data_IF_142035406044
#
_entry.id   IF_142035406044
#
_cell.length_a   1.000
_cell.length_b   1.000
_cell.length_c   1.000
_cell.angle_alpha   90.00
_cell.angle_beta   90.00
_cell.angle_gamma   90.00
#
_symmetry.space_group_name_H-M   'P 1'
#
loop_
_entity.id
_entity.type
_entity.pdbx_description
1 polymer ?
#
# COMPACT_ATOMS: atom_id res chain seq x y z
N UNK A 1 15.49 -15.33 -3.17
CA UNK A 1 14.99 -14.87 -1.53
C UNK A 1 15.11 -16.43 -0.66
N UNK A 2 14.72 -17.54 -1.42
CA UNK A 2 14.34 -19.11 -1.28
C UNK A 2 15.86 -18.94 -0.10
N UNK A 3 16.99 -18.92 -1.05
CA UNK A 3 18.51 -18.97 -0.28
C UNK A 3 18.55 -18.18 0.87
N UNK A 4 18.01 -17.15 0.76
CA UNK A 4 18.35 -16.01 2.76
C UNK A 4 17.92 -16.71 3.79
N UNK A 5 18.96 -16.86 4.56
CA UNK A 5 19.10 -17.05 5.98
C UNK A 5 18.87 -15.72 6.66
N UNK A 6 18.57 -15.67 8.40
CA UNK A 6 18.65 -14.46 9.21
C UNK A 6 19.59 -13.80 9.07
N UNK A 7 20.93 -14.47 8.98
CA UNK A 7 21.78 -13.74 8.99
C UNK A 7 22.17 -12.73 7.63
N UNK A 8 21.93 -13.07 6.67
CA UNK A 8 21.56 -12.45 5.49
C UNK A 8 20.82 -11.05 5.54
N UNK A 9 19.79 -11.12 6.46
CA UNK A 9 18.92 -10.03 6.32
C UNK A 9 18.98 -8.86 7.98
N UNK A 10 19.36 -9.61 9.37
CA UNK A 10 19.33 -9.08 10.44
C UNK A 10 20.24 -9.52 11.64
N UNK A 11 21.08 -9.00 12.16
CA UNK A 11 21.78 -9.19 13.36
C UNK A 11 21.33 -8.35 14.64
N UNK A 12 21.65 -9.47 15.80
CA UNK A 12 21.58 -8.86 16.98
C UNK A 12 22.30 -7.80 17.11
N UNK A 13 21.97 -6.39 17.56
CA UNK A 13 22.80 -4.93 17.45
C UNK A 13 23.47 -5.50 19.19
N UNK A 14 24.60 -5.56 19.15
CA UNK A 14 25.40 -6.04 20.37
C UNK A 14 26.17 -4.58 20.58
N UNK A 15 25.91 -3.03 20.43
CA UNK A 15 26.50 -1.82 20.84
C UNK A 15 26.27 -1.45 22.09
N UNK A 16 26.59 -1.63 22.91
CA UNK A 16 26.49 -0.95 24.30
C UNK A 16 26.70 0.52 24.33
N UNK A 17 27.37 0.98 23.42
CA UNK A 17 27.37 2.58 22.78
C UNK A 17 26.97 3.56 21.84
N UNK A 18 26.10 2.43 21.52
CA UNK A 18 25.46 3.62 20.20
C UNK A 18 23.89 2.54 20.04
N UNK A 19 22.81 3.48 20.77
CA UNK A 19 21.42 3.39 20.36
C UNK A 19 20.76 2.14 21.04
N UNK A 20 19.39 2.55 21.60
CA UNK A 20 18.88 1.46 22.05
C UNK A 20 17.81 0.69 20.76
N UNK A 21 18.25 0.13 20.13
CA UNK A 21 18.07 -0.43 18.88
C UNK A 21 17.92 -1.96 19.06
N UNK A 22 17.31 -2.74 18.55
CA UNK A 22 17.27 -4.32 18.88
C UNK A 22 18.53 -5.43 18.05
N UNK A 23 17.79 -4.69 16.37
CA UNK A 23 18.65 -5.54 15.56
C UNK A 23 19.37 -4.30 14.59
N UNK A 24 20.17 -4.75 13.93
CA UNK A 24 20.96 -3.60 12.61
C UNK A 24 20.64 -4.62 11.22
N UNK A 25 20.22 -2.82 10.39
CA UNK A 25 20.00 -3.54 9.19
C UNK A 25 21.02 -3.92 8.25
N UNK A 26 22.42 -3.73 8.95
CA UNK A 26 23.79 -3.61 7.84
C UNK A 26 23.83 -5.18 7.17
N UNK A 27 23.22 -6.33 7.36
CA UNK A 27 22.69 -7.47 6.55
C UNK A 27 22.30 -7.29 5.48
N UNK A 28 21.16 -7.13 5.82
CA UNK A 28 19.92 -7.14 4.26
C UNK A 28 20.96 -5.47 2.96
N UNK A 29 20.89 -4.54 3.92
CA UNK A 29 22.08 -3.28 2.91
C UNK A 29 23.01 -4.51 2.06
N UNK A 30 23.90 -4.89 2.82
CA UNK A 30 24.94 -5.51 2.46
C UNK A 30 24.64 -6.95 1.19
N UNK A 31 23.36 -7.38 1.51
CA UNK A 31 22.69 -8.38 0.86
C UNK A 31 22.39 -7.61 -0.33
N UNK A 32 21.63 -6.84 -0.36
CA UNK A 32 20.94 -6.40 -1.30
C UNK A 32 21.61 -5.81 -2.41
N UNK A 33 23.27 -4.78 -1.43
CA UNK A 33 23.89 -4.86 -2.35
C UNK A 33 24.94 -5.53 -3.19
N UNK A 34 25.82 -6.37 -2.53
CA UNK A 34 26.58 -7.61 -3.25
C UNK A 34 25.54 -8.33 -4.09
N UNK A 35 24.43 -8.99 -3.37
CA UNK A 35 23.96 -9.91 -4.28
C UNK A 35 22.74 -9.39 -5.66
N UNK A 36 23.37 -8.63 -6.28
CA UNK A 36 22.88 -7.65 -7.47
C UNK A 36 21.17 -8.15 -7.74
N UNK A 37 20.60 -8.09 -6.00
CA UNK A 37 19.18 -8.21 -6.39
C UNK A 37 18.23 -6.86 -6.35
N UNK A 38 18.85 -5.64 -6.97
CA UNK A 38 18.56 -4.81 -7.29
C UNK A 38 18.95 -3.71 -8.14
N UNK A 39 18.32 -3.61 -9.94
CA UNK A 39 19.09 -2.98 -10.84
C UNK A 39 18.44 -1.37 -10.60
N UNK A 40 19.27 -0.12 -9.70
CA UNK A 40 18.30 1.10 -9.88
C UNK A 40 18.44 1.85 -11.31
N UNK A 41 19.51 1.32 -11.75
CA UNK A 41 19.76 2.44 -13.53
C UNK A 41 18.30 1.72 -14.39
N UNK A 42 17.08 0.60 -13.98
CA UNK A 42 16.29 -0.03 -14.90
C UNK A 42 15.04 0.46 -13.84
N UNK A 43 15.35 0.88 -12.47
CA UNK A 43 14.14 0.78 -11.69
C UNK A 43 14.08 2.53 -11.73
N UNK A 44 14.93 3.42 -12.59
CA UNK A 44 15.55 4.74 -12.41
C UNK A 44 15.23 5.22 -13.74
N UNK A 45 15.19 4.36 -14.79
CA UNK A 45 15.11 3.81 -16.22
C UNK A 45 13.65 5.03 -16.34
N UNK A 46 13.67 6.13 -17.81
CA UNK A 46 12.91 6.99 -18.32
C UNK A 46 11.75 5.93 -18.75
N UNK A 47 12.32 4.40 -18.87
CA UNK A 47 11.51 3.87 -19.73
C UNK A 47 11.13 2.67 -18.66
N UNK A 48 11.31 3.03 -17.06
CA UNK A 48 10.88 2.34 -15.97
C UNK A 48 9.62 1.37 -16.58
N UNK A 49 9.74 -0.02 -16.60
CA UNK A 49 8.05 -0.83 -16.93
C UNK A 49 6.96 -0.50 -15.59
N UNK A 50 7.67 0.29 -13.80
CA UNK A 50 7.25 0.16 -12.91
C UNK A 50 7.02 1.46 -12.69
N UNK A 51 5.92 1.84 -12.30
CA UNK A 51 6.36 3.27 -11.08
C UNK A 51 5.91 2.65 -9.99
N UNK A 52 7.51 2.59 -9.12
CA UNK A 52 7.50 2.14 -8.00
C UNK A 52 7.60 3.76 -6.57
N UNK A 53 6.48 3.39 -5.93
CA UNK A 53 6.73 4.26 -4.35
C UNK A 53 7.12 3.85 -3.67
N UNK A 54 7.75 4.55 -2.61
CA UNK A 54 8.46 3.85 -1.23
C UNK A 54 8.22 5.16 -0.45
N UNK A 55 7.76 4.66 0.77
CA UNK A 55 7.37 5.58 2.22
C UNK A 55 7.85 5.48 3.08
N UNK A 56 8.36 6.38 3.73
CA UNK A 56 9.42 6.42 5.31
C UNK A 56 8.84 7.40 5.83
N UNK A 57 8.58 7.60 7.32
CA UNK A 57 8.82 8.54 8.28
C UNK A 57 9.82 9.49 8.39
N UNK A 58 9.67 10.49 8.62
CA UNK A 58 10.80 11.62 8.35
C UNK A 58 10.62 11.82 9.95
N UNK A 59 11.70 11.35 10.71
CA UNK A 59 11.60 11.48 12.24
C UNK A 59 11.14 12.86 13.07
N UNK A 60 12.18 13.80 13.07
CA UNK A 60 11.88 15.30 13.05
C UNK A 60 10.59 15.90 13.49
N UNK A 61 9.62 15.63 12.65
CA UNK A 61 7.97 16.06 11.51
C UNK A 61 7.40 15.35 12.09
N UNK A 62 7.35 13.54 11.66
CA UNK A 62 5.97 12.90 12.07
C UNK A 62 5.50 12.69 10.80
N UNK A 63 6.22 13.62 9.25
CA UNK A 63 5.29 13.41 7.92
C UNK A 63 6.05 12.27 7.04
N UNK A 64 5.17 11.51 6.69
CA UNK A 64 5.18 10.92 5.49
C UNK A 64 5.38 11.37 4.47
N UNK A 65 6.72 10.66 4.31
CA UNK A 65 7.49 11.49 2.96
C UNK A 65 7.21 10.18 1.86
N UNK A 66 6.94 10.31 0.18
CA UNK A 66 7.03 9.28 -0.81
C UNK A 66 7.81 9.42 -1.19
N UNK A 67 9.49 8.76 -2.05
CA UNK A 67 10.21 8.46 -3.05
C UNK A 67 9.46 8.08 -4.03
N UNK A 68 9.61 8.62 -5.78
CA UNK A 68 9.05 7.66 -6.40
C UNK A 68 10.16 7.96 -7.68
N UNK A 69 10.60 7.17 -8.45
CA UNK A 69 11.14 6.45 -9.94
C UNK A 69 10.15 7.42 -11.47
N UNK A 70 8.44 8.23 -10.98
CA UNK A 70 7.84 8.66 -11.60
C UNK A 70 6.87 10.17 -11.23
N UNK A 71 6.73 10.98 -11.71
CA UNK A 71 5.68 11.95 -11.24
C UNK A 71 4.69 11.31 -10.97
N UNK A 72 3.22 12.16 -10.50
CA UNK A 72 2.13 12.21 -10.41
C UNK A 72 1.50 12.13 -11.74
N UNK A 73 0.84 11.53 -11.66
CA UNK A 73 -0.15 11.37 -13.10
C UNK A 73 -1.08 12.25 -13.10
N UNK A 74 -1.64 13.02 -11.41
CA UNK A 74 -2.58 13.95 -11.18
C UNK A 74 -2.02 15.08 -10.83
N UNK A 75 -2.58 16.13 -10.60
CA UNK A 75 -2.14 17.40 -9.60
C UNK A 75 -1.81 16.97 -8.21
N UNK A 76 -0.64 16.16 -8.27
CA UNK A 76 0.03 16.29 -7.07
C UNK A 76 1.14 16.97 -6.76
N UNK A 77 2.14 16.45 -5.44
CA UNK A 77 3.22 16.89 -5.11
C UNK A 77 4.36 16.35 -5.12
N UNK A 78 4.32 15.18 -5.85
CA UNK A 78 5.69 13.94 -6.05
C UNK A 78 5.80 14.28 -7.32
N UNK A 79 7.34 14.86 -7.63
CA UNK A 79 7.81 14.74 -8.74
C UNK A 79 9.69 13.48 -8.64
N UNK A 80 9.41 13.44 -9.94
CA UNK A 80 10.34 12.33 -9.77
C UNK A 80 11.86 12.56 -9.52
N UNK A 81 11.87 11.32 -8.45
CA UNK A 81 13.27 11.06 -7.43
C UNK A 81 13.46 9.93 -7.88
N UNK A 82 15.20 9.93 -8.26
CA UNK A 82 15.48 8.47 -8.60
C UNK A 82 15.88 7.96 -6.85
N UNK A 83 15.41 6.86 -6.76
CA UNK A 83 15.44 5.57 -6.21
C UNK A 83 16.51 5.30 -5.96
N UNK A 84 17.13 5.16 -4.48
CA UNK A 84 18.49 4.43 -4.03
C UNK A 84 18.46 3.36 -3.14
N UNK A 85 18.87 2.50 -2.53
CA UNK A 85 19.09 1.81 -1.93
C UNK A 85 18.58 2.35 0.14
N UNK A 86 19.15 3.25 -0.06
CA UNK A 86 18.38 4.11 1.49
C UNK A 86 17.12 4.08 1.69
N UNK A 87 16.27 4.47 0.39
CA UNK A 87 15.08 4.81 0.03
C UNK A 87 14.55 3.59 0.61
N UNK A 88 14.80 2.39 0.11
CA UNK A 88 14.11 0.88 0.68
C UNK A 88 15.09 1.19 2.15
N UNK A 89 16.09 1.00 2.68
CA UNK A 89 16.85 1.09 3.87
C UNK A 89 15.50 2.01 4.51
N UNK A 90 14.72 2.95 4.48
CA UNK A 90 14.49 4.08 5.76
C UNK A 90 13.20 3.36 5.44
N UNK A 91 12.02 3.08 4.49
CA UNK A 91 10.88 2.28 4.50
C UNK A 91 10.88 1.06 5.46
N UNK A 92 12.06 0.23 5.36
CA UNK A 92 12.41 -1.34 6.88
C UNK A 92 12.77 -0.61 7.75
N UNK A 93 12.86 1.02 8.25
CA UNK A 93 13.50 1.23 9.68
C UNK A 93 12.71 1.22 10.41
N UNK A 94 11.90 0.12 11.10
CA UNK A 94 10.89 0.04 11.57
C UNK A 94 11.71 0.65 13.26
N UNK A 95 10.67 1.51 14.10
CA UNK A 95 11.36 1.73 15.01
C UNK A 95 11.40 0.94 15.99
N UNK A 96 12.43 1.19 17.25
CA UNK A 96 12.53 0.44 18.52
C UNK A 96 13.42 -1.17 17.40
N UNK A 97 12.72 -1.50 16.77
CA UNK A 97 13.52 -2.65 15.89
C UNK A 97 15.14 -2.22 15.48
N UNK A 98 14.71 -1.14 14.53
CA UNK A 98 16.03 -1.10 13.41
C UNK A 98 16.20 0.17 13.63
N UNK A 99 17.69 1.02 13.63
CA UNK A 99 18.10 2.05 13.43
C UNK A 99 17.57 3.20 12.27
N UNK A 100 17.27 4.46 12.38
CA UNK A 100 16.52 5.55 11.31
C UNK A 100 17.80 5.29 10.36
N UNK A 101 17.38 5.48 9.33
CA UNK A 101 18.02 6.21 8.22
C UNK A 101 18.15 7.28 7.47
N UNK A 102 19.62 7.54 7.51
CA UNK A 102 19.46 9.31 6.60
C UNK A 102 19.31 9.50 5.61
N UNK A 103 18.51 10.23 4.95
CA UNK A 103 18.21 10.41 3.68
C UNK A 103 18.38 11.89 3.72
N UNK A 104 19.27 12.73 2.87
CA UNK A 104 19.24 14.13 2.28
C UNK A 104 19.71 14.99 3.72
N UNK A 105 20.06 14.32 4.84
CA UNK A 105 20.56 14.74 6.30
C UNK A 105 19.61 14.72 7.20
N UNK A 106 18.40 13.60 6.63
CA UNK A 106 17.24 14.22 7.46
C UNK A 106 16.89 12.48 8.28
N UNK A 107 16.70 12.33 9.28
CA UNK A 107 16.42 10.50 10.06
C UNK A 107 14.93 10.52 9.84
N UNK A 108 15.10 8.73 9.16
CA UNK A 108 13.93 8.40 8.48
C UNK A 108 13.54 7.30 9.19
N UNK A 109 12.19 6.86 9.16
CA UNK A 109 12.03 5.65 9.72
C UNK A 109 11.36 4.94 8.92
N UNK A 110 10.67 3.98 9.01
CA UNK A 110 9.28 2.86 8.37
C UNK A 110 8.21 4.20 8.02
N UNK A 111 7.44 4.18 6.79
CA UNK A 111 6.34 4.65 7.09
C UNK A 111 5.27 4.43 7.54
N UNK A 112 4.96 2.84 7.48
CA UNK A 112 4.18 2.38 8.28
C UNK A 112 3.41 2.57 9.69
N UNK A 113 4.26 3.19 10.19
CA UNK A 113 4.50 3.89 11.35
C UNK A 113 3.52 4.97 11.53
N UNK A 114 3.04 6.01 10.13
CA UNK A 114 2.10 6.80 10.41
C UNK A 114 1.08 6.67 9.28
N UNK A 115 1.01 5.97 8.29
CA UNK A 115 0.38 4.71 7.52
C UNK A 115 0.80 3.61 6.62
N UNK A 116 0.22 2.31 7.30
CA UNK A 116 0.35 1.38 7.21
C UNK A 116 -0.39 1.17 5.35
N UNK A 117 0.30 0.91 3.96
CA UNK A 117 -0.51 0.65 3.20
C UNK A 117 -1.13 2.21 2.36
N UNK A 118 -0.79 3.21 2.24
CA UNK A 118 -1.28 4.30 2.10
C UNK A 118 -2.24 3.81 0.65
N UNK A 119 -3.28 3.91 0.26
CA UNK A 119 -3.96 4.17 -1.07
C UNK A 119 -3.71 5.15 -1.70
N UNK A 120 -3.29 6.90 -1.46
CA UNK A 120 -3.12 8.01 -1.80
C UNK A 120 -1.59 7.24 -2.77
N UNK A 121 -0.67 6.97 -2.76
CA UNK A 121 0.70 7.22 -3.93
C UNK A 121 0.00 6.47 -4.93
N UNK A 122 -0.65 5.17 -5.24
CA UNK A 122 -0.83 4.92 -5.91
C UNK A 122 -2.34 5.05 -6.80
N UNK A 123 -2.95 6.13 -6.32
CA UNK A 123 -4.09 6.97 -6.72
C UNK A 123 -3.64 7.93 -7.65
N UNK A 124 -2.69 8.81 -6.81
CA UNK A 124 -1.97 9.90 -7.17
C UNK A 124 -0.92 9.67 -8.39
N UNK A 125 -0.48 8.33 -8.36
CA UNK A 125 0.37 7.64 -9.68
C UNK A 125 -0.47 6.84 -11.01
N UNK A 126 -1.75 7.39 -10.88
CA UNK A 126 -2.76 7.14 -11.83
C UNK A 126 -3.13 5.86 -11.37
N UNK A 127 -3.11 4.81 -10.55
CA UNK A 127 -3.69 3.45 -10.49
C UNK A 127 -5.63 3.54 -11.01
N UNK A 128 -5.76 2.32 -11.75
CA UNK A 128 -6.93 2.37 -12.59
C UNK A 128 -7.77 1.09 -11.96
N UNK A 129 -7.35 0.14 -11.10
CA UNK A 129 -6.82 -0.75 -10.13
C UNK A 129 -6.27 -0.95 -8.70
N UNK A 130 -7.01 -1.00 -7.63
CA UNK A 130 -6.08 -0.89 -6.56
C UNK A 130 -6.08 -2.61 -6.07
N UNK A 131 -4.81 -3.31 -5.72
CA UNK A 131 -4.68 -4.59 -5.15
C UNK A 131 -3.91 -4.74 -3.53
N UNK A 132 -4.38 -4.48 -2.93
CA UNK A 132 -3.88 -4.16 -1.43
C UNK A 132 -3.06 -5.92 -0.72
N UNK A 133 -1.98 -5.77 -0.43
CA UNK A 133 -1.27 -6.97 0.23
C UNK A 133 -1.60 -6.90 1.53
N UNK A 134 -2.23 -7.11 2.67
CA UNK A 134 -1.82 -7.15 3.81
C UNK A 134 -1.30 -8.23 4.96
N UNK A 135 -0.10 -7.82 5.92
CA UNK A 135 0.30 -9.22 6.77
C UNK A 135 -0.74 -9.62 7.99
N UNK A 136 -1.73 -8.66 8.11
CA UNK A 136 -2.31 -8.93 9.36
C UNK A 136 -4.01 -9.40 8.80
N UNK A 137 -4.37 -9.96 9.34
CA UNK A 137 -6.20 -10.27 9.26
C UNK A 137 -7.02 -8.91 8.54
N UNK A 138 -7.80 -9.25 7.99
CA UNK A 138 -8.57 -8.11 6.56
C UNK A 138 -10.08 -9.09 7.54
N UNK A 139 -11.06 -8.31 7.80
CA UNK A 139 -12.35 -8.10 7.57
C UNK A 139 -12.73 -6.94 7.33
N UNK A 140 -14.09 -7.19 6.43
CA UNK A 140 -14.50 -5.86 5.76
C UNK A 140 -15.78 -5.46 6.72
N UNK A 141 -16.22 -6.48 7.44
CA UNK A 141 -17.25 -6.25 8.55
C UNK A 141 -16.83 -6.63 9.85
N UNK A 142 -15.47 -6.56 10.41
CA UNK A 142 -15.38 -7.31 11.81
C UNK A 142 -16.53 -7.47 12.87
N UNK A 143 -16.60 -8.65 13.05
CA UNK A 143 -17.99 -8.20 14.26
C UNK A 143 -17.05 -8.12 15.24
N UNK A 144 -17.66 -7.10 16.34
CA UNK A 144 -17.09 -6.37 17.26
C UNK A 144 -16.39 -6.98 18.23
N UNK A 145 -16.54 -8.48 18.38
CA UNK A 145 -16.46 -9.70 19.21
C UNK A 145 -15.26 -10.20 18.52
N UNK A 146 -15.05 -10.56 17.40
CA UNK A 146 -13.78 -11.26 16.64
C UNK A 146 -12.89 -10.20 16.91
N UNK A 147 -11.83 -10.84 17.46
CA UNK A 147 -10.16 -10.51 17.46
C UNK A 147 -9.47 -10.99 16.69
N UNK A 148 -9.16 -10.13 15.72
CA UNK A 148 -8.58 -10.47 14.47
C UNK A 148 -7.12 -10.60 15.33
N UNK A 149 -7.06 -10.44 16.10
CA UNK A 149 -5.28 -10.87 16.60
C UNK A 149 -5.20 -12.03 17.08
N UNK A 150 -6.28 -12.65 17.67
CA UNK A 150 -6.08 -13.32 18.06
C UNK A 150 -5.84 -14.05 19.55
N UNK A 151 -6.62 -13.28 20.45
CA UNK A 151 -6.46 -13.29 21.65
C UNK A 151 -4.65 -13.28 21.81
N UNK A 152 -4.00 -11.91 21.88
CA UNK A 152 -3.33 -11.33 22.17
C UNK A 152 -3.52 -11.04 24.48
N UNK A 153 -2.93 -12.25 25.05
CA UNK A 153 -3.36 -12.25 26.49
C UNK A 153 -1.96 -11.31 26.62
N UNK A 154 -2.10 -10.38 27.61
CA UNK A 154 -0.47 -9.45 27.68
C UNK A 154 0.37 -10.01 29.13
N UNK A 155 1.16 -10.76 27.56
CA UNK A 155 2.30 -11.73 28.17
C UNK A 155 3.26 -10.66 29.17
N UNK A 156 4.07 -9.46 28.29
CA UNK A 156 4.96 -8.02 28.53
C UNK A 156 4.39 -7.15 28.17
N UNK A 157 5.10 -6.25 28.92
CA UNK A 157 4.77 -4.68 27.93
C UNK A 157 5.51 -4.59 26.40
N UNK A 158 6.51 -5.23 25.93
CA UNK A 158 7.25 -5.30 24.73
C UNK A 158 5.75 -5.63 23.59
N UNK A 159 5.14 -7.21 24.11
CA UNK A 159 3.91 -7.43 23.24
C UNK A 159 3.16 -6.91 23.29
N UNK A 160 2.78 -5.93 24.48
CA UNK A 160 1.46 -5.19 24.23
C UNK A 160 2.08 -3.55 23.34
N UNK A 161 3.04 -3.45 23.10
CA UNK A 161 3.90 -2.55 22.77
C UNK A 161 3.55 -2.72 21.27
N UNK A 162 3.91 -4.06 21.08
CA UNK A 162 3.86 -4.55 19.41
C UNK A 162 2.51 -4.75 19.27
N UNK A 163 1.55 -5.35 19.96
CA UNK A 163 -0.05 -5.08 19.54
C UNK A 163 -0.75 -3.89 19.38
N UNK A 164 -0.38 -2.71 20.22
CA UNK A 164 -0.56 -1.30 20.02
C UNK A 164 -0.14 -1.07 18.50
N UNK A 165 1.19 -1.13 18.07
CA UNK A 165 2.00 -0.77 17.00
C UNK A 165 0.78 -1.65 15.96
N UNK A 166 0.51 -2.87 15.63
CA UNK A 166 0.24 -3.49 14.74
C UNK A 166 -1.44 -3.54 14.76
N UNK A 167 -2.25 -2.52 16.23
CA UNK A 167 -3.84 -2.08 16.06
C UNK A 167 -3.27 -0.81 15.20
N UNK A 168 -2.80 0.20 15.45
CA UNK A 168 -2.31 1.44 14.99
C UNK A 168 -2.18 1.55 13.30
N UNK A 169 -1.61 0.25 12.96
CA UNK A 169 -1.21 0.10 11.84
C UNK A 169 -2.89 0.01 10.84
N UNK A 170 -3.32 -1.04 11.11
CA UNK A 170 -4.23 -1.79 10.84
C UNK A 170 -5.57 -0.67 10.76
N UNK A 171 -5.38 0.05 11.86
CA UNK A 171 -6.44 1.51 12.10
C UNK A 171 -5.90 2.01 11.04
N UNK A 172 -4.98 2.73 10.51
CA UNK A 172 -4.58 3.46 9.81
C UNK A 172 -5.05 3.35 8.04
N UNK A 173 -4.88 1.87 7.95
CA UNK A 173 -5.25 1.65 7.00
C UNK A 173 -6.91 1.57 6.92
N UNK A 174 -7.75 1.25 7.53
CA UNK A 174 -9.15 1.66 7.96
C UNK A 174 -9.52 2.64 7.60
N UNK A 175 -9.26 3.75 8.34
CA UNK A 175 -9.22 4.91 7.96
C UNK A 175 -8.93 5.59 6.34
N UNK A 176 -7.69 4.75 6.09
CA UNK A 176 -8.19 5.55 4.04
C UNK A 176 -8.45 4.67 3.18
N UNK A 177 -9.31 3.42 3.24
CA UNK A 177 -9.94 2.69 2.73
C UNK A 177 -11.30 3.46 3.49
N UNK A 178 -12.08 3.77 4.25
CA UNK A 178 -12.93 4.57 4.77
C UNK A 178 -13.25 5.76 4.11
N UNK A 179 -11.70 6.68 4.06
CA UNK A 179 -11.73 7.92 3.10
C UNK A 179 -11.65 7.56 1.65
N UNK A 180 -11.28 6.39 0.99
CA UNK A 180 -11.09 5.64 -0.65
C UNK A 180 -12.67 5.74 -1.18
N UNK A 181 -14.03 5.12 0.00
CA UNK A 181 -15.00 4.77 -0.14
C UNK A 181 -15.90 5.83 -0.27
N UNK A 182 -15.36 6.79 0.30
CA UNK A 182 -16.35 7.69 0.53
C UNK A 182 -15.92 8.99 -0.44
N UNK A 183 -14.82 9.16 -0.90
CA UNK A 183 -13.97 9.77 -1.92
C UNK A 183 -15.28 9.13 -3.41
N UNK A 184 -14.37 7.91 -3.35
CA UNK A 184 -15.28 7.28 -4.58
C UNK A 184 -17.59 7.82 -4.40
N UNK A 185 -17.48 7.50 -3.47
CA UNK A 185 -19.17 7.87 -3.35
C UNK A 185 -19.37 9.27 -3.73
N UNK A 186 -18.78 10.02 -3.42
CA UNK A 186 -18.82 11.69 -3.27
C UNK A 186 -18.99 11.74 -5.11
N UNK A 187 -17.69 11.21 -5.95
CA UNK A 187 -17.17 11.20 -7.20
C UNK A 187 -18.23 10.87 -7.94
N UNK A 188 -18.85 9.70 -7.78
CA UNK A 188 -20.32 9.21 -8.58
C UNK A 188 -21.54 10.20 -7.77
N UNK A 189 -21.87 10.67 -7.16
CA UNK A 189 -22.38 11.23 -6.77
C UNK A 189 -22.40 12.62 -7.71
N UNK A 190 -21.04 13.37 -7.77
CA UNK A 190 -20.87 14.44 -8.55
C UNK A 190 -21.49 14.23 -10.09
N UNK A 191 -20.71 13.05 -10.44
CA UNK A 191 -20.96 12.35 -12.10
C UNK A 191 -22.70 12.58 -12.37
N UNK A 192 -23.17 11.51 -11.73
CA UNK A 192 -24.41 11.48 -11.75
C UNK A 192 -25.43 13.14 -11.48
N UNK A 193 -25.14 13.77 -10.93
CA UNK A 193 -25.98 15.26 -10.68
C UNK A 193 -25.43 15.66 -11.61
N UNK A 194 -24.35 15.94 -12.05
CA UNK A 194 -23.54 16.05 -13.87
C UNK A 194 -24.68 16.07 -14.86
N UNK A 195 -25.08 14.46 -14.68
CA UNK A 195 -25.37 14.32 -15.56
C UNK A 195 -26.91 14.47 -15.78
N UNK A 196 -27.49 14.37 -14.78
CA UNK A 196 -29.40 14.79 -14.36
C UNK A 196 -29.49 16.26 -14.40
N UNK A 197 -28.31 17.10 -14.03
CA UNK A 197 -28.42 18.76 -14.51
C UNK A 197 -28.27 18.97 -16.03
N UNK A 198 -27.47 17.71 -16.79
CA UNK A 198 -27.14 18.07 -18.26
C UNK A 198 -28.78 17.51 -19.15
N UNK A 199 -29.06 16.56 -18.83
CA UNK A 199 -30.49 16.12 -18.68
C UNK A 199 -31.79 16.70 -19.04
N UNK A 200 -31.86 17.66 -17.45
CA UNK A 200 -33.02 18.77 -17.33
C UNK A 200 -32.88 19.74 -18.48
N UNK A 201 -31.55 20.36 -18.45
CA UNK A 201 -31.00 21.27 -19.56
C UNK A 201 -31.97 20.97 -20.98
N UNK A 202 -31.69 19.79 -21.65
CA UNK A 202 -31.92 19.34 -22.62
C UNK A 202 -33.25 19.48 -22.70
N UNK A 203 -34.23 18.65 -21.74
CA UNK A 203 -35.81 18.70 -21.77
C UNK A 203 -35.85 20.07 -22.02
N UNK A 204 -35.23 21.05 -20.73
CA UNK A 204 -36.31 22.14 -21.22
C UNK A 204 -35.61 23.03 -22.13
N UNK A 205 -34.79 22.80 -23.03
CA UNK A 205 -34.90 23.51 -24.26
C UNK A 205 -35.69 22.94 -25.67
N UNK A 206 -35.98 21.42 -25.15
CA UNK A 206 -36.65 20.87 -26.05
C UNK A 206 -38.52 21.38 -25.87
N UNK A 207 -39.30 21.64 -24.86
CA UNK A 207 -39.91 22.20 -23.92
C UNK A 207 -40.18 24.07 -24.55
N UNK A 208 -38.94 24.53 -24.91
CA UNK A 208 -38.79 25.36 -25.58
C UNK A 208 -38.91 25.75 -27.34
N UNK A 209 -38.88 24.68 -27.39
CA UNK A 209 -38.85 24.52 -29.35
C UNK A 209 -37.80 24.51 -29.72
N UNK A 210 -36.83 24.59 -29.04
CA UNK A 210 -34.99 24.57 -28.76
C UNK A 210 -34.43 23.47 -29.15
N UNK A 211 -33.36 22.57 -29.98
CA UNK A 211 -32.52 21.76 -29.62
C UNK A 211 -31.48 22.45 -29.43
N UNK A 212 -30.77 21.52 -28.00
CA UNK A 212 -29.69 21.48 -27.69
C UNK A 212 -28.79 20.19 -27.64
N UNK A 213 -28.12 19.91 -28.76
CA UNK A 213 -26.85 19.03 -28.23
C UNK A 213 -25.96 18.77 -27.46
N UNK A 214 -25.88 17.59 -26.60
CA UNK A 214 -24.86 17.27 -25.81
C UNK A 214 -24.46 16.20 -25.89
N UNK A 215 -22.89 16.14 -25.74
CA UNK A 215 -22.09 14.75 -25.85
C UNK A 215 -22.30 13.69 -25.10
N UNK A 216 -23.08 12.53 -26.09
CA UNK A 216 -23.56 11.47 -25.46
C UNK A 216 -22.64 10.34 -26.07
N UNK A 217 -21.82 9.61 -25.07
CA UNK A 217 -20.17 9.10 -25.90
C UNK A 217 -21.17 7.35 -26.28
N UNK A 218 -21.47 7.03 -24.96
CA UNK A 218 -22.37 5.74 -24.83
C UNK A 218 -23.84 5.53 -25.78
N UNK A 219 -24.41 6.69 -25.79
CA UNK A 219 -25.65 6.60 -26.65
C UNK A 219 -26.68 5.93 -26.36
N UNK A 220 -26.49 6.44 -24.70
CA UNK A 220 -27.89 5.68 -23.66
C UNK A 220 -29.14 7.38 -23.87
N UNK A 221 -28.98 8.44 -24.26
CA UNK A 221 -29.74 9.38 -24.24
C UNK A 221 -29.30 10.52 -23.23
N UNK A 222 -28.28 10.32 -22.20
CA UNK A 222 -27.79 11.07 -20.99
C UNK A 222 -26.15 11.76 -21.78
N UNK A 223 -26.89 13.20 -21.14
CA UNK A 223 -25.16 13.59 -21.42
C UNK A 223 -23.98 13.49 -20.90
N UNK A 224 -22.86 13.10 -21.39
CA UNK A 224 -21.64 12.83 -20.55
C UNK A 224 -21.05 13.67 -20.05
N UNK A 225 -21.50 14.70 -19.46
CA UNK A 225 -20.76 15.94 -18.53
C UNK A 225 -19.67 15.13 -17.97
N UNK A 226 -18.59 16.22 -17.72
CA UNK A 226 -17.34 15.68 -16.86
C UNK A 226 -16.88 14.12 -17.29
N UNK A 227 -17.30 13.27 -17.93
CA UNK A 227 -16.15 12.02 -18.56
C UNK A 227 -14.60 12.64 -18.46
N UNK A 228 -13.86 12.14 -17.95
CA UNK A 228 -12.72 12.53 -17.66
C UNK A 228 -12.02 13.68 -17.03
N UNK A 229 -13.30 13.92 -15.89
CA UNK A 229 -12.66 15.22 -14.88
C UNK A 229 -12.23 14.52 -13.85
N UNK A 230 -12.93 13.49 -13.43
CA UNK A 230 -13.22 12.18 -12.40
C UNK A 230 -13.64 11.36 -12.75
N UNK A 231 -12.87 11.04 -11.95
CA UNK A 231 -12.91 8.51 -12.80
C UNK A 231 -13.11 8.31 -11.17
N UNK A 232 -14.23 7.20 -10.71
CA UNK A 232 -14.66 5.92 -10.38
C UNK A 232 -13.74 5.01 -10.37
N UNK A 233 -12.99 4.39 -9.08
CA UNK A 233 -11.90 3.95 -8.88
C UNK A 233 -12.69 2.64 -8.45
N UNK A 234 -12.77 1.14 -8.77
CA UNK A 234 -13.80 -0.25 -8.39
C UNK A 234 -13.04 -0.24 -7.01
N UNK A 235 -13.87 -1.13 -6.24
CA UNK A 235 -12.97 -1.58 -4.57
C UNK A 235 -11.84 -2.35 -4.83
N UNK A 236 -10.98 -1.97 -3.93
CA UNK A 236 -9.87 -2.64 -3.87
C UNK A 236 -9.80 -3.78 -3.68
N UNK A 237 -9.02 -4.89 -4.47
CA UNK A 237 -8.83 -6.55 -4.06
C UNK A 237 -7.72 -6.27 -2.93
N UNK A 238 -8.53 -6.79 -1.44
CA UNK A 238 -7.65 -7.12 -0.49
C UNK A 238 -7.41 -8.22 -0.36
N UNK A 239 -6.35 -8.64 -0.19
CA UNK A 239 -5.19 -10.07 -0.20
C UNK A 239 -4.95 -9.95 1.68
N UNK A 240 -5.42 -10.81 2.41
CA UNK A 240 -4.91 -10.72 3.96
C UNK A 240 -4.92 -12.51 4.40
N UNK A 241 -4.40 -12.38 5.30
CA UNK A 241 -4.51 -14.10 5.54
C UNK A 241 -5.79 -13.59 6.65
N UNK A 242 -6.28 -15.41 6.64
CA UNK A 242 -6.89 -15.82 7.45
C UNK A 242 -7.04 -15.08 9.17
N UNK A 243 -5.98 -15.65 9.69
CA UNK A 243 -5.35 -15.68 10.93
C UNK A 243 -3.66 -15.51 11.13
N UNK A 244 -3.62 -14.28 12.30
CA UNK A 244 -1.93 -13.90 12.61
C UNK A 244 -1.27 -14.43 11.86
N UNK A 245 -0.39 -13.72 11.47
CA UNK A 245 1.04 -14.97 10.72
C UNK A 245 2.27 -15.06 12.18
N UNK A 246 2.36 -16.27 12.77
CA UNK A 246 3.35 -16.10 13.57
C UNK A 246 4.55 -15.18 13.51
N UNK A 247 4.78 -14.54 14.40
CA UNK A 247 5.87 -13.64 13.83
C UNK A 247 6.99 -14.21 13.75
N UNK A 248 7.65 -15.46 14.62
CA UNK A 248 8.62 -15.86 14.76
C UNK A 248 8.75 -16.76 12.73
N UNK A 249 7.91 -16.54 12.12
CA UNK A 249 7.91 -17.27 11.08
C UNK A 249 8.41 -16.27 9.86
N UNK A 250 8.11 -14.89 10.19
CA UNK A 250 8.38 -13.76 9.51
C UNK A 250 9.83 -13.16 9.65
N UNK A 251 10.49 -13.38 10.99
CA UNK A 251 11.38 -12.74 11.23
C UNK A 251 12.61 -13.42 11.31
N UNK A 252 12.49 -15.04 11.28
CA UNK A 252 13.37 -16.17 10.77
C UNK A 252 13.39 -16.72 9.57
N UNK A 253 14.67 -16.60 8.72
CA UNK A 253 14.80 -16.80 7.26
C UNK A 253 15.13 -17.76 7.22
N UNK A 254 14.53 -18.70 6.86
CA UNK A 254 14.53 -20.23 6.94
C UNK A 254 14.27 -20.76 5.93
N UNK A 255 14.62 -21.89 4.91
CA UNK A 255 14.24 -22.55 3.58
C UNK A 255 12.55 -23.08 4.10
N UNK A 256 12.61 -23.16 4.81
CA UNK A 256 11.47 -24.58 5.10
C UNK A 256 10.41 -23.87 5.43
N UNK A 257 10.62 -22.16 6.25
CA UNK A 257 9.42 -20.93 6.77
C UNK A 257 9.35 -20.59 5.37
N UNK A 258 10.20 -20.00 4.50
CA UNK A 258 9.93 -19.41 3.24
C UNK A 258 9.18 -20.11 2.03
N UNK A 259 9.21 -21.01 1.92
CA UNK A 259 7.89 -22.06 1.07
C UNK A 259 6.33 -21.59 1.82
N UNK A 260 6.63 -22.07 3.45
CA UNK A 260 4.99 -22.46 4.26
C UNK A 260 4.36 -20.88 3.92
N UNK A 261 5.38 -19.98 4.24
CA UNK A 261 4.80 -18.52 4.13
C UNK A 261 4.33 -17.71 2.61
N UNK A 262 5.21 -18.35 1.59
CA UNK A 262 5.16 -18.41 -0.31
C UNK A 262 3.39 -18.58 -0.27
N UNK A 263 3.76 -20.04 -0.13
CA UNK A 263 2.30 -20.81 -0.27
C UNK A 263 1.09 -20.32 0.62
N UNK A 264 0.94 -19.78 1.87
CA UNK A 264 0.02 -19.05 2.48
C UNK A 264 -0.62 -17.65 1.92
N UNK A 265 0.62 -16.78 1.12
CA UNK A 265 0.42 -15.89 0.43
C UNK A 265 -0.42 -15.84 -0.74
N UNK A 266 0.06 -16.71 -1.13
CA UNK A 266 -0.74 -17.69 -2.56
C UNK A 266 -1.97 -18.16 -2.59
N UNK A 267 -2.33 -18.90 -1.35
CA UNK A 267 -3.59 -19.34 -1.02
C UNK A 267 -4.50 -18.05 -0.85
N UNK A 268 -4.31 -16.72 0.09
CA UNK A 268 -5.00 -15.93 0.51
C UNK A 268 -4.82 -14.99 -0.83
N UNK A 269 -4.30 -14.55 -1.83
CA UNK A 269 -4.10 -14.34 -3.01
C UNK A 269 -5.33 -14.89 -4.05
N UNK A 270 -5.33 -16.38 -4.09
CA UNK A 270 -5.88 -16.99 -4.61
C UNK A 270 -7.23 -16.35 -4.42
N UNK A 271 -7.74 -16.32 -2.71
CA UNK A 271 -9.05 -16.23 -2.35
C UNK A 271 -9.45 -15.21 -2.61
N UNK A 272 -8.79 -14.46 -2.61
CA UNK A 272 -9.00 -12.74 -2.77
C UNK A 272 -9.66 -12.30 -4.49
N UNK A 273 -8.93 -13.19 -5.13
CA UNK A 273 -8.75 -12.75 -6.67
C UNK A 273 -10.08 -13.86 -6.90
N UNK A 274 -10.49 -14.81 -6.62
CA UNK A 274 -12.35 -15.39 -6.91
C UNK A 274 -13.22 -14.69 -5.97
N UNK A 275 -12.92 -13.77 -4.75
CA UNK A 275 -14.41 -13.42 -4.22
C UNK A 275 -14.53 -12.23 -5.04
N UNK A 276 -13.22 -12.04 -5.62
CA UNK A 276 -13.55 -10.23 -6.68
C UNK A 276 -14.17 -10.95 -8.07
N UNK A 277 -14.37 -11.90 -8.36
CA UNK A 277 -14.46 -12.53 -9.30
C UNK A 277 -13.83 -12.75 -10.57
N UNK A 278 -12.19 -12.40 -9.78
CA UNK A 278 -11.60 -12.89 -11.39
C UNK A 278 -11.39 -14.69 -11.43
N UNK A 279 -10.74 -14.27 -12.60
CA UNK A 279 -10.29 -16.07 -12.78
C UNK A 279 -8.83 -15.69 -12.68
N UNK A 280 -8.27 -16.76 -11.51
CA UNK A 280 -6.92 -16.67 -10.63
C UNK A 280 -6.40 -17.96 -12.53
N UNK A 281 -5.55 -17.18 -13.14
CA UNK A 281 -4.52 -17.85 -14.16
C UNK A 281 -3.06 -17.64 -13.37
N UNK A 282 -2.97 -19.25 -13.61
CA UNK A 282 -1.01 -19.75 -12.86
C UNK A 282 -1.24 -20.72 -12.11
N UNK A 283 -0.06 -21.81 -12.26
CA UNK A 283 -0.11 -22.82 -11.33
C UNK A 283 0.73 -22.22 -10.48
N UNK A 284 0.85 -22.32 -8.93
CA UNK A 284 2.32 -22.70 -7.63
C UNK A 284 2.63 -23.73 -9.03
N UNK A 285 3.96 -23.55 -9.42
CA UNK A 285 5.10 -24.69 -9.90
C UNK A 285 5.97 -24.54 -8.93
N UNK A 286 6.25 -25.60 -8.07
CA UNK A 286 6.99 -25.57 -7.27
C UNK A 286 8.88 -25.32 -7.78
#
# INVERSE_FOLDING_TARGET
>A
WRRLETRDVQKININPFKGNFLLDTMPLRETLKTGGWINFDRVNSAEAAVDLRITAMEVATGRLRVFGNSADAYPGKMERIPLTLDHIIASCSIPIVYPATELDGQSHWDGGTVANTPLSPAIDAGAEEIVVVLMTPWDDDPDPEDDPTGKLTPGNLLHAAGAAFEWALLASFQADLKMFRRINELVNLRLENARLQAANRVLEARLAGREIHLPDLDGDGIPDILQGAARHLPEPVIIAPKRPLPVEQIIQYKHDRHEYVYNLGYEDARRAWQAAGRVAEGWATP
#
